data_IF_095989499708
#
_entry.id   IF_095989499708
#
_cell.length_a   1.000
_cell.length_b   1.000
_cell.length_c   1.000
_cell.angle_alpha   90.00
_cell.angle_beta   90.00
_cell.angle_gamma   90.00
#
_symmetry.space_group_name_H-M   'P 1'
#
loop_
_entity.id
_entity.type
_entity.pdbx_description
1 polymer ?
#
# COMPACT_ATOMS: atom_id res chain seq x y z
N UNK A 1 6.08 94.07 10.77
CA UNK A 1 6.17 94.94 12.17
C UNK A 1 8.03 94.72 12.27
N UNK A 2 8.64 95.60 12.42
CA UNK A 2 8.97 96.61 13.10
C UNK A 2 10.07 95.64 13.99
N UNK A 3 11.31 95.65 14.23
CA UNK A 3 11.81 96.75 15.19
C UNK A 3 13.48 96.80 14.78
N UNK A 4 14.08 97.32 14.67
CA UNK A 4 15.32 98.46 14.84
C UNK A 4 16.03 97.67 15.90
N UNK A 5 17.69 97.75 15.60
CA UNK A 5 18.76 98.84 15.56
C UNK A 5 19.00 99.31 16.10
N UNK A 6 20.36 99.42 16.23
CA UNK A 6 21.49 100.11 17.38
C UNK A 6 22.25 99.81 18.22
N UNK A 7 23.42 99.21 19.14
CA UNK A 7 24.70 100.63 18.73
C UNK A 7 26.16 100.06 18.65
N UNK A 8 26.79 100.27 18.17
CA UNK A 8 27.86 101.07 17.55
C UNK A 8 28.74 101.46 19.53
N UNK A 9 29.93 100.95 19.11
CA UNK A 9 30.90 101.32 19.82
C UNK A 9 32.02 101.12 19.53
N UNK A 10 33.06 101.75 19.27
CA UNK A 10 34.95 102.19 18.84
C UNK A 10 35.83 100.87 19.96
N UNK A 11 36.69 101.32 18.85
CA UNK A 11 38.25 101.02 19.13
C UNK A 11 39.35 100.66 18.20
N UNK A 12 39.88 101.37 17.71
CA UNK A 12 41.56 101.15 16.95
C UNK A 12 42.31 100.29 17.59
N UNK A 13 43.36 99.33 16.94
CA UNK A 13 44.60 99.26 16.94
C UNK A 13 45.06 97.88 16.99
N UNK A 14 45.86 97.75 16.01
CA UNK A 14 46.95 97.24 15.64
C UNK A 14 47.29 95.90 14.52
N UNK A 15 48.16 96.34 13.98
CA UNK A 15 48.76 95.01 12.89
C UNK A 15 49.43 94.67 13.80
N UNK A 16 49.25 92.94 13.77
CA UNK A 16 50.21 92.52 14.49
C UNK A 16 50.92 91.29 12.88
N UNK A 17 51.87 91.87 12.77
CA UNK A 17 53.36 91.26 11.95
C UNK A 17 53.50 90.04 12.15
N UNK A 18 52.93 89.32 10.94
CA UNK A 18 53.76 88.20 10.97
C UNK A 18 55.01 87.49 11.08
N UNK A 19 54.62 86.86 12.47
CA UNK A 19 56.18 86.55 12.99
C UNK A 19 56.09 85.46 11.83
N UNK A 20 57.43 85.49 10.74
CA UNK A 20 57.90 84.05 10.48
C UNK A 20 58.02 82.82 11.26
N UNK A 21 57.21 82.03 10.85
CA UNK A 21 57.16 80.38 11.42
C UNK A 21 58.70 80.20 11.48
N UNK A 22 59.09 79.78 12.55
CA UNK A 22 60.41 78.80 13.21
C UNK A 22 60.56 77.48 12.31
N UNK A 23 62.15 77.66 11.73
CA UNK A 23 61.96 76.76 10.82
C UNK A 23 62.11 75.22 11.62
N UNK A 24 61.98 75.28 12.94
CA UNK A 24 61.52 73.97 13.61
C UNK A 24 60.10 73.70 13.31
N UNK A 25 59.10 74.62 13.37
CA UNK A 25 57.37 74.54 13.29
C UNK A 25 57.42 74.11 11.87
N UNK A 26 57.99 74.68 11.05
CA UNK A 26 58.10 74.38 9.38
C UNK A 26 58.41 73.13 9.08
N UNK A 27 59.51 72.42 10.09
CA UNK A 27 59.72 70.65 9.89
C UNK A 27 59.06 70.27 10.71
N UNK A 28 58.38 70.38 12.28
CA UNK A 28 57.13 69.41 12.83
C UNK A 28 56.18 69.57 11.52
N UNK A 29 55.78 70.44 10.66
CA UNK A 29 54.17 70.70 9.83
C UNK A 29 54.60 69.76 8.75
N UNK A 30 55.58 69.78 8.47
CA UNK A 30 56.07 69.04 7.39
C UNK A 30 56.33 67.10 7.67
N UNK A 31 56.47 66.91 9.17
CA UNK A 31 56.61 65.65 9.44
C UNK A 31 55.30 65.04 10.12
N UNK A 32 54.77 66.18 10.27
CA UNK A 32 53.06 65.60 10.77
C UNK A 32 52.25 65.90 9.56
N UNK A 33 52.25 66.06 8.53
CA UNK A 33 51.74 65.96 7.35
C UNK A 33 52.16 64.80 6.13
N UNK A 34 53.43 64.68 6.51
CA UNK A 34 54.32 63.46 6.09
C UNK A 34 53.60 62.08 6.56
N UNK A 35 53.29 62.44 8.02
CA UNK A 35 52.82 61.16 8.96
C UNK A 35 50.89 60.90 8.44
N UNK A 36 50.69 61.99 8.79
CA UNK A 36 48.89 62.12 8.50
C UNK A 36 48.75 61.71 6.80
N UNK A 37 49.47 62.13 6.10
CA UNK A 37 49.53 61.55 4.42
C UNK A 37 49.35 59.79 4.34
N UNK A 38 50.55 59.58 5.28
CA UNK A 38 51.00 58.12 5.17
C UNK A 38 49.74 57.34 5.77
N UNK A 39 49.09 57.53 6.95
CA UNK A 39 48.36 57.37 7.51
C UNK A 39 46.70 57.33 6.61
N UNK A 40 46.77 58.12 5.75
CA UNK A 40 45.20 57.95 5.18
C UNK A 40 45.87 57.02 3.62
N UNK A 41 46.73 56.96 3.50
CA UNK A 41 47.36 56.63 2.05
C UNK A 41 47.03 54.70 3.04
N UNK A 42 47.43 54.36 4.16
CA UNK A 42 47.74 53.05 4.88
C UNK A 42 45.89 53.10 4.84
N UNK A 43 44.86 54.00 5.45
CA UNK A 43 43.56 53.64 5.62
C UNK A 43 43.12 53.34 4.36
N UNK A 44 43.58 54.19 3.19
CA UNK A 44 42.97 53.60 1.71
C UNK A 44 43.09 52.66 1.18
N UNK A 45 44.51 51.93 1.18
CA UNK A 45 45.03 51.12 1.18
C UNK A 45 44.23 49.90 1.45
N UNK A 46 43.91 50.18 2.87
CA UNK A 46 43.44 48.59 3.96
C UNK A 46 41.78 49.08 3.49
N UNK A 47 41.16 50.03 2.98
CA UNK A 47 39.72 50.12 2.61
C UNK A 47 39.51 49.66 1.00
N UNK A 48 40.46 49.82 0.49
CA UNK A 48 40.60 49.02 -1.05
C UNK A 48 40.59 48.02 -0.55
N UNK A 49 41.48 47.20 0.07
CA UNK A 49 41.71 45.38 0.46
C UNK A 49 40.73 45.02 0.93
N UNK A 50 39.73 45.44 1.79
CA UNK A 50 38.91 45.31 2.58
C UNK A 50 37.62 45.21 1.27
N UNK A 51 37.30 46.17 0.52
CA UNK A 51 36.08 45.90 -0.58
C UNK A 51 36.69 45.07 -2.03
N UNK A 52 37.89 44.81 -2.55
CA UNK A 52 38.46 44.13 -3.40
C UNK A 52 39.02 42.96 -3.09
N UNK A 53 39.47 42.30 -1.82
CA UNK A 53 39.75 41.54 -1.30
C UNK A 53 38.56 40.68 -0.39
N UNK A 54 37.93 40.89 0.66
CA UNK A 54 37.37 41.01 1.57
C UNK A 54 35.55 40.36 1.09
N UNK A 55 35.02 42.11 0.87
CA UNK A 55 33.83 41.90 0.30
C UNK A 55 33.40 40.68 -0.78
N UNK A 56 34.14 40.42 -1.82
CA UNK A 56 34.06 39.40 -3.06
C UNK A 56 33.88 38.12 -2.06
N UNK A 57 35.05 37.79 -1.26
CA UNK A 57 34.92 36.58 -0.69
C UNK A 57 33.81 36.15 0.48
N UNK A 58 33.44 37.11 0.79
CA UNK A 58 32.27 37.28 1.92
C UNK A 58 30.93 36.89 1.24
N UNK A 59 30.97 37.76 -0.01
CA UNK A 59 29.81 37.72 -0.82
C UNK A 59 29.77 36.19 -1.29
N UNK A 60 30.99 35.56 -2.33
CA UNK A 60 31.49 34.14 -2.63
C UNK A 60 30.66 33.09 -1.77
N UNK A 61 30.93 33.06 -0.27
CA UNK A 61 30.69 32.56 0.88
C UNK A 61 29.19 32.51 0.91
N UNK A 62 28.56 33.58 1.06
CA UNK A 62 27.62 33.58 1.78
C UNK A 62 26.90 33.46 0.56
N UNK A 63 26.33 33.87 -0.59
CA UNK A 63 26.06 32.80 -1.94
C UNK A 63 26.23 31.31 -2.00
N UNK A 64 27.71 30.77 -1.88
CA UNK A 64 27.69 29.51 -1.60
C UNK A 64 26.82 28.96 -0.54
N UNK A 65 26.56 29.62 0.48
CA UNK A 65 25.31 28.80 1.61
C UNK A 65 24.35 29.26 0.93
N UNK A 66 23.90 30.33 0.48
CA UNK A 66 22.35 30.56 -0.23
C UNK A 66 22.00 29.60 -1.62
N UNK A 67 22.80 29.59 -2.23
CA UNK A 67 22.75 28.50 -3.57
C UNK A 67 22.68 27.27 -3.04
N UNK A 68 22.77 26.93 -1.75
CA UNK A 68 22.26 25.67 -1.44
C UNK A 68 20.90 25.34 -0.58
N UNK A 69 20.56 26.57 -1.26
CA UNK A 69 18.95 25.46 -0.90
C UNK A 69 18.88 23.81 -1.74
N UNK A 70 19.04 23.26 -0.59
CA UNK A 70 18.72 21.88 -0.53
C UNK A 70 17.30 22.33 -1.07
N UNK A 71 16.54 21.60 -2.16
CA UNK A 71 15.34 21.21 -2.01
C UNK A 71 14.83 20.88 -1.15
N UNK A 72 13.88 21.08 -0.69
CA UNK A 72 13.28 19.91 0.68
C UNK A 72 12.15 19.19 -0.73
N UNK A 73 13.15 18.13 -1.17
CA UNK A 73 12.43 17.15 -1.82
C UNK A 73 11.72 16.57 -0.71
N UNK A 74 10.92 16.76 -0.28
CA UNK A 74 9.93 15.96 0.64
C UNK A 74 9.53 14.74 0.27
N UNK A 75 10.36 13.75 0.57
CA UNK A 75 10.28 12.29 0.24
C UNK A 75 9.33 11.44 0.83
N UNK A 76 8.09 11.21 0.15
CA UNK A 76 6.68 10.75 0.59
C UNK A 76 7.58 8.88 0.94
N UNK A 77 7.38 9.33 2.47
CA UNK A 77 7.46 7.86 3.61
C UNK A 77 6.43 7.43 4.36
N UNK A 78 5.17 7.57 3.69
CA UNK A 78 3.91 7.46 4.58
C UNK A 78 3.26 6.23 3.28
N UNK A 79 3.42 5.24 3.97
CA UNK A 79 2.75 3.59 3.56
C UNK A 79 0.96 3.83 3.56
N UNK A 80 0.89 3.28 2.05
CA UNK A 80 -0.43 3.21 1.73
C UNK A 80 -1.37 2.41 2.70
N UNK A 81 -2.29 2.78 2.48
CA UNK A 81 -3.52 1.65 3.17
C UNK A 81 -3.43 0.37 2.68
N UNK A 82 -3.65 -0.74 3.30
CA UNK A 82 -3.32 -2.29 3.10
C UNK A 82 -4.81 -2.57 2.25
N UNK A 83 -4.89 -3.28 0.93
CA UNK A 83 -5.40 -3.18 -0.04
C UNK A 83 -6.67 -4.23 0.87
N UNK A 84 -7.87 -4.08 0.61
CA UNK A 84 -8.94 -5.50 0.86
C UNK A 84 -9.47 -5.53 -0.25
N UNK A 85 -10.45 -6.82 -0.42
CA UNK A 85 -11.24 -7.79 -1.30
C UNK A 85 -12.37 -7.66 -1.05
N UNK A 86 -13.22 -7.12 -2.31
CA UNK A 86 -14.70 -6.72 -2.21
C UNK A 86 -15.48 -8.38 -1.90
N UNK A 87 -14.75 -9.15 -1.66
CA UNK A 87 -15.41 -10.75 -0.89
C UNK A 87 -14.64 -11.58 -0.87
N UNK A 88 -14.73 -12.35 0.33
CA UNK A 88 -13.39 -13.45 0.65
C UNK A 88 -13.14 -14.44 -0.20
N UNK A 89 -12.08 -14.68 -0.70
CA UNK A 89 -12.00 -16.15 -1.44
C UNK A 89 -12.31 -17.29 -0.78
N UNK A 90 -12.83 -17.98 -1.58
CA UNK A 90 -13.51 -19.67 -0.79
C UNK A 90 -12.41 -20.39 -0.76
N UNK A 91 -12.41 -21.09 0.06
CA UNK A 91 -11.69 -21.90 1.10
C UNK A 91 -11.23 -22.81 0.01
N UNK A 92 -12.10 -23.50 -0.63
CA UNK A 92 -12.04 -24.88 -1.90
C UNK A 92 -12.59 -24.11 -3.26
N UNK A 93 -11.88 -24.68 -4.11
CA UNK A 93 -12.81 -24.12 -5.26
C UNK A 93 -12.18 -25.52 -6.30
N UNK A 94 -12.80 -26.00 -7.44
CA UNK A 94 -12.39 -27.10 -8.12
C UNK A 94 -11.67 -26.01 -9.80
N UNK A 95 -12.09 -24.83 -9.91
CA UNK A 95 -11.51 -23.71 -10.99
C UNK A 95 -9.92 -23.42 -10.60
N UNK A 96 -9.59 -23.86 -11.55
CA UNK A 96 -7.78 -23.25 -11.76
C UNK A 96 -7.58 -21.47 -12.14
N UNK A 97 -8.61 -20.92 -12.38
CA UNK A 97 -8.44 -19.54 -11.89
C UNK A 97 -9.58 -19.29 -10.96
N UNK A 98 -8.95 -18.00 -9.94
CA UNK A 98 -9.64 -17.63 -9.12
C UNK A 98 -9.53 -15.96 -9.83
N UNK A 99 -10.71 -15.17 -10.05
CA UNK A 99 -11.25 -13.90 -9.71
C UNK A 99 -11.31 -13.59 -8.91
N UNK A 100 -10.10 -12.10 -8.10
CA UNK A 100 -10.11 -10.67 -7.23
C UNK A 100 -10.51 -9.78 -7.78
N UNK A 101 -11.53 -9.24 -6.75
CA UNK A 101 -11.49 -8.00 -6.95
C UNK A 101 -11.36 -6.79 -5.61
N UNK A 102 -11.07 -5.63 -5.46
CA UNK A 102 -10.92 -4.89 -4.37
C UNK A 102 -10.90 -3.94 -4.81
N UNK A 103 -10.25 -2.70 -3.46
CA UNK A 103 -10.15 -1.77 -3.23
C UNK A 103 -8.48 -1.42 -2.24
N UNK A 104 -7.86 -0.19 -2.87
CA UNK A 104 -6.62 -0.06 -2.94
C UNK A 104 -6.48 1.56 -3.11
N UNK A 105 -5.25 1.94 -2.54
CA UNK A 105 -4.88 3.92 -2.88
C UNK A 105 -5.11 3.74 -4.38
N UNK A 106 -5.94 5.01 -4.86
CA UNK A 106 -5.88 5.13 -6.29
C UNK A 106 -4.68 5.69 -6.91
N UNK A 107 -3.88 4.59 -8.32
CA UNK A 107 -3.14 5.10 -8.95
C UNK A 107 -1.78 4.45 -8.14
N UNK A 108 -2.32 3.13 -7.19
CA UNK A 108 -0.60 2.69 -6.93
C UNK A 108 -0.97 1.27 -7.24
N UNK A 109 -0.19 0.47 -7.06
CA UNK A 109 0.03 -0.78 -7.11
C UNK A 109 -0.35 -2.16 -5.88
N UNK A 110 -1.34 -2.52 -6.68
CA UNK A 110 -1.00 -4.20 -4.97
C UNK A 110 -0.37 -5.40 -5.72
N UNK A 111 0.84 -5.55 -4.83
CA UNK A 111 1.71 -6.72 -4.99
C UNK A 111 1.01 -8.37 -4.60
N UNK A 112 0.54 -9.11 -5.40
CA UNK A 112 0.35 -10.03 -4.87
C UNK A 112 1.39 -11.53 -5.12
N UNK A 113 0.81 -12.45 -3.68
CA UNK A 113 2.07 -13.03 -3.33
C UNK A 113 1.58 -14.46 -3.36
N UNK A 114 1.88 -15.33 -4.15
CA UNK A 114 1.22 -16.48 -3.78
C UNK A 114 2.59 -17.68 -3.74
N UNK A 115 2.01 -19.27 -2.60
CA UNK A 115 2.95 -19.59 -2.07
C UNK A 115 4.14 -18.69 -2.31
N UNK A 116 4.14 -17.71 -1.43
CA UNK A 116 5.70 -16.91 -0.39
C UNK A 116 6.14 -16.64 -1.75
N UNK A 117 6.23 -16.25 -2.68
CA UNK A 117 6.56 -16.18 -3.86
C UNK A 117 5.54 -14.70 -4.73
N UNK A 118 6.45 -13.42 -5.29
CA UNK A 118 5.30 -12.62 -6.26
C UNK A 118 4.92 -12.92 -7.17
N UNK A 119 3.79 -12.69 -7.39
CA UNK A 119 2.81 -13.53 -8.43
C UNK A 119 2.45 -12.47 -9.62
N UNK A 120 2.35 -11.14 -9.24
CA UNK A 120 1.63 -9.80 -9.84
C UNK A 120 1.76 -8.64 -9.40
N UNK A 121 2.29 -7.90 -10.11
CA UNK A 121 1.70 -6.32 -9.79
C UNK A 121 0.00 -5.70 -10.41
N UNK A 122 -0.45 -5.38 -9.77
CA UNK A 122 -1.95 -4.77 -10.34
C UNK A 122 -2.21 -3.54 -10.22
N UNK A 123 -1.76 -2.53 -11.07
CA UNK A 123 -1.96 -1.13 -10.65
C UNK A 123 -4.06 -1.27 -10.27
N UNK A 124 -4.01 0.12 -9.58
CA UNK A 124 -4.85 0.76 -8.52
C UNK A 124 -5.46 1.32 -9.74
N UNK A 125 -6.70 1.78 -10.37
CA UNK A 125 -7.76 2.72 -11.15
C UNK A 125 -7.63 3.92 -10.09
N UNK A 126 -8.36 4.70 -11.03
CA UNK A 126 -8.41 6.39 -9.97
C UNK A 126 -9.85 6.26 -9.27
N UNK A 127 -10.71 5.57 -9.19
CA UNK A 127 -11.33 5.43 -8.07
C UNK A 127 -11.57 4.09 -7.03
N UNK A 128 -10.19 4.08 -7.21
CA UNK A 128 -9.06 3.14 -5.74
C UNK A 128 -9.73 1.30 -6.32
N UNK A 129 -10.48 1.17 -7.40
CA UNK A 129 -10.50 -0.16 -7.82
C UNK A 129 -9.60 -1.22 -8.39
N UNK A 130 -9.44 -2.28 -7.90
CA UNK A 130 -8.24 -3.39 -8.60
C UNK A 130 -9.06 -4.72 -9.28
N UNK A 131 -8.61 -5.32 -9.96
CA UNK A 131 -9.14 -6.56 -10.48
C UNK A 131 -7.64 -7.39 -10.45
N UNK A 132 -7.85 -8.68 -10.33
CA UNK A 132 -6.32 -9.58 -10.35
C UNK A 132 -7.05 -11.33 -10.69
N UNK A 133 -6.58 -11.48 -11.86
CA UNK A 133 -7.13 -13.34 -12.15
C UNK A 133 -5.79 -14.09 -11.59
N UNK A 134 -5.95 -14.69 -10.20
CA UNK A 134 -4.99 -15.62 -9.45
C UNK A 134 -5.20 -17.16 -10.60
N UNK A 135 -4.19 -17.55 -11.12
CA UNK A 135 -4.11 -19.19 -11.34
C UNK A 135 -3.20 -19.73 -10.10
N UNK A 136 -4.67 -20.93 -9.84
CA UNK A 136 -4.15 -21.86 -8.75
C UNK A 136 -3.35 -23.14 -9.31
N UNK A 137 -2.62 -23.41 -8.17
CA UNK A 137 -2.28 -24.85 -8.61
C UNK A 137 -2.75 -26.09 -8.10
N UNK A 138 -2.57 -27.45 -8.02
CA UNK A 138 -3.76 -28.38 -7.88
C UNK A 138 -3.10 -28.32 -6.30
N UNK A 139 -4.14 -28.39 -5.32
CA UNK A 139 -3.90 -28.34 -3.72
C UNK A 139 -3.69 -27.50 -2.75
N UNK A 140 -3.15 -27.33 -1.96
CA UNK A 140 -2.90 -25.27 -1.38
C UNK A 140 -2.47 -24.38 -2.30
N UNK A 141 -2.90 -23.40 -1.92
CA UNK A 141 -2.40 -22.00 -2.69
C UNK A 141 -2.51 -21.10 -1.24
N UNK A 142 -1.24 -20.66 -0.89
CA UNK A 142 -1.27 -19.94 0.31
C UNK A 142 -1.27 -18.60 -0.81
N UNK A 143 -2.05 -17.23 -0.93
CA UNK A 143 -2.47 -16.09 -1.19
C UNK A 143 -2.14 -14.90 -0.14
N UNK A 144 -1.53 -13.95 -0.14
CA UNK A 144 -1.43 -12.58 0.69
C UNK A 144 -0.98 -11.44 -0.20
N UNK A 145 -1.29 -10.20 -0.20
CA UNK A 145 -1.02 -8.59 -0.70
C UNK A 145 -0.78 -7.90 0.08
N UNK A 146 0.09 -7.12 -0.72
CA UNK A 146 0.10 -5.52 -0.05
C UNK A 146 0.12 -4.69 -0.96
N UNK A 147 -0.30 -3.26 -0.52
CA UNK A 147 -0.14 -1.96 -1.25
C UNK A 147 1.32 -1.66 -1.33
N UNK A 148 1.45 -0.94 -2.54
CA UNK A 148 3.27 -0.21 -3.36
C UNK A 148 2.16 1.14 -3.60
N UNK A 149 2.89 2.45 -2.85
CA UNK A 149 2.49 3.65 -4.07
C UNK A 149 3.44 4.18 -4.98
N UNK A 150 3.43 4.83 -5.27
CA UNK A 150 4.51 5.23 -6.24
C UNK A 150 5.53 5.98 -5.87
N UNK A 151 5.72 6.41 -4.47
CA UNK A 151 6.62 6.82 -3.90
C UNK A 151 7.75 5.13 -3.27
N UNK A 152 7.33 4.30 -3.55
CA UNK A 152 7.78 2.91 -3.22
C UNK A 152 7.05 2.42 -2.11
N UNK A 153 7.05 3.29 -0.73
CA UNK A 153 6.18 2.44 0.68
C UNK A 153 5.38 1.67 0.22
N UNK A 154 5.34 0.18 0.78
CA UNK A 154 4.57 -0.83 1.04
C UNK A 154 3.58 -0.59 2.43
N UNK A 155 2.45 -1.20 2.04
CA UNK A 155 1.70 -1.40 3.51
C UNK A 155 1.98 -2.26 3.74
N UNK A 156 0.83 -2.95 4.96
CA UNK A 156 0.80 -4.05 5.84
C UNK A 156 0.64 -4.73 4.75
N UNK A 157 1.10 -6.46 4.65
CA UNK A 157 0.52 -7.45 4.00
C UNK A 157 -0.85 -7.98 4.95
N UNK A 158 -1.63 -8.37 3.83
CA UNK A 158 -3.06 -8.40 4.19
C UNK A 158 -2.69 -10.22 5.04
N UNK A 159 -4.10 -10.73 5.95
CA UNK A 159 -4.26 -11.91 6.27
C UNK A 159 -3.94 -13.06 4.75
N UNK A 160 -3.15 -14.16 5.05
CA UNK A 160 -2.60 -15.31 4.21
C UNK A 160 -4.40 -16.11 4.19
N UNK A 161 -4.30 -15.74 2.80
CA UNK A 161 -5.74 -16.69 2.16
C UNK A 161 -5.28 -17.93 2.12
N UNK A 162 -5.89 -19.09 2.81
CA UNK A 162 -5.74 -20.78 2.34
C UNK A 162 -6.64 -21.13 1.18
N UNK A 163 -6.35 -21.08 -0.34
CA UNK A 163 -6.81 -21.90 -1.10
C UNK A 163 -7.12 -23.41 -2.12
N UNK A 164 -7.46 -24.27 -1.75
CA UNK A 164 -7.34 -25.36 -2.03
C UNK A 164 -8.02 -25.63 -2.93
N UNK A 165 -6.71 -25.93 -4.55
CA UNK A 165 -7.75 -26.09 -5.56
C UNK A 165 -8.23 -28.29 -5.54
N UNK A 166 -9.35 -28.13 -5.42
CA UNK A 166 -9.61 -29.42 -5.57
C UNK A 166 -10.75 -30.28 -6.84
N UNK A 167 -10.07 -31.21 -7.66
CA UNK A 167 -10.58 -31.25 -8.98
C UNK A 167 -11.32 -32.53 -8.60
N UNK A 168 -11.18 -33.04 -7.65
CA UNK A 168 -11.81 -34.67 -7.48
C UNK A 168 -12.91 -34.89 -7.43
N UNK A 169 -14.26 -35.58 -7.70
CA UNK A 169 -15.19 -35.24 -7.26
C UNK A 169 -15.61 -36.19 -6.20
N UNK A 170 -16.69 -36.10 -5.33
CA UNK A 170 -17.15 -37.28 -4.17
C UNK A 170 -17.52 -38.28 -4.53
N UNK A 171 -17.08 -39.12 -3.51
CA UNK A 171 -17.46 -40.59 -3.72
C UNK A 171 -18.62 -40.94 -3.58
N UNK A 172 -19.47 -41.69 -4.00
CA UNK A 172 -21.01 -41.94 -4.22
C UNK A 172 -20.91 -43.11 -3.32
N UNK A 173 -21.04 -44.23 -2.60
CA UNK A 173 -21.24 -45.53 -2.25
C UNK A 173 -22.06 -46.41 -1.08
N UNK A 174 -23.24 -46.76 -1.71
CA UNK A 174 -24.35 -46.77 -1.28
C UNK A 174 -24.55 -48.72 -1.24
N UNK A 175 -24.48 -48.65 0.80
CA UNK A 175 -24.33 -50.07 1.02
C UNK A 175 -25.47 -51.07 1.20
N UNK A 176 -26.77 -49.66 1.67
CA UNK A 176 -28.05 -50.79 1.04
C UNK A 176 -29.09 -49.39 1.19
N UNK A 177 -30.39 -49.93 -0.05
CA UNK A 177 -30.18 -50.96 -0.91
C UNK A 177 -28.68 -50.97 -2.10
N UNK A 178 -29.04 -52.69 -2.18
CA UNK A 178 -27.87 -52.31 -3.85
C UNK A 178 -28.31 -52.71 -4.46
N UNK A 179 -28.02 -51.89 -5.72
CA UNK A 179 -28.44 -51.84 -7.27
C UNK A 179 -29.08 -53.31 -7.61
N UNK A 180 -30.34 -53.22 -8.32
CA UNK A 180 -31.33 -54.19 -8.22
C UNK A 180 -31.80 -55.44 -7.34
N UNK A 181 -31.50 -54.89 -6.32
CA UNK A 181 -32.31 -55.77 -5.34
C UNK A 181 -34.04 -55.91 -5.68
N UNK A 182 -34.74 -56.46 -5.18
CA UNK A 182 -36.44 -56.74 -4.47
C UNK A 182 -36.83 -56.56 -3.10
N UNK A 183 -36.95 -55.24 -2.55
CA UNK A 183 -37.32 -54.78 -1.27
C UNK A 183 -38.88 -55.50 -0.92
N UNK A 184 -39.46 -56.16 -0.43
CA UNK A 184 -40.36 -56.83 -0.18
C UNK A 184 -41.13 -56.49 1.62
N UNK A 185 -41.91 -55.18 1.29
CA UNK A 185 -42.14 -55.35 2.91
C UNK A 185 -43.57 -55.44 2.94
N UNK A 186 -44.20 -55.65 4.29
CA UNK A 186 -45.74 -56.40 4.03
C UNK A 186 -46.60 -55.31 4.66
N UNK A 187 -46.27 -53.67 4.94
CA UNK A 187 -47.34 -52.84 5.28
C UNK A 187 -46.27 -51.37 5.55
N UNK A 188 -45.46 -50.91 4.92
CA UNK A 188 -44.78 -50.06 5.05
C UNK A 188 -43.86 -49.51 3.90
N UNK A 189 -44.19 -48.88 2.84
CA UNK A 189 -43.15 -48.92 1.54
C UNK A 189 -41.94 -47.68 2.04
N UNK A 190 -41.50 -48.01 2.93
CA UNK A 190 -40.51 -47.30 3.52
C UNK A 190 -39.18 -47.98 3.59
N UNK A 191 -38.21 -47.55 2.81
CA UNK A 191 -36.97 -48.33 2.96
C UNK A 191 -35.81 -47.82 3.59
N UNK A 192 -35.05 -47.80 4.56
CA UNK A 192 -34.04 -47.04 4.84
C UNK A 192 -32.72 -47.01 3.76
N UNK A 193 -32.15 -46.03 3.18
CA UNK A 193 -31.11 -46.01 2.34
C UNK A 193 -29.79 -45.75 3.51
N UNK A 194 -28.64 -46.84 3.60
CA UNK A 194 -27.67 -45.94 4.04
C UNK A 194 -26.64 -46.26 2.41
N UNK A 195 -25.78 -45.26 3.14
CA UNK A 195 -23.98 -45.33 2.42
C UNK A 195 -22.75 -44.43 2.64
N UNK A 196 -22.32 -44.75 1.95
CA UNK A 196 -21.06 -43.26 2.61
C UNK A 196 -20.70 -42.16 1.48
N UNK A 197 -20.45 -40.79 1.38
CA UNK A 197 -19.68 -40.41 0.65
C UNK A 197 -18.54 -39.47 0.93
N UNK A 198 -18.11 -37.89 0.57
CA UNK A 198 -16.96 -37.42 1.28
C UNK A 198 -17.42 -36.45 2.71
N UNK A 199 -16.90 -36.54 3.10
CA UNK A 199 -16.46 -36.05 4.25
C UNK A 199 -17.02 -34.40 4.34
N UNK A 200 -18.17 -33.73 4.59
CA UNK A 200 -18.56 -32.53 4.25
C UNK A 200 -19.54 -32.43 3.02
N UNK A 201 -19.33 -33.52 2.18
CA UNK A 201 -20.42 -33.18 0.67
C UNK A 201 -21.58 -32.92 1.26
N UNK A 202 -22.42 -31.97 -0.13
CA UNK A 202 -23.76 -32.30 0.19
C UNK A 202 -24.55 -33.53 -0.52
N UNK A 203 -25.11 -33.85 0.09
CA UNK A 203 -25.97 -35.13 -0.68
C UNK A 203 -27.32 -34.91 -0.87
N UNK A 204 -27.88 -35.55 -2.52
CA UNK A 204 -29.02 -35.43 -2.15
C UNK A 204 -29.92 -36.48 -3.17
N UNK A 205 -30.97 -37.24 -2.30
CA UNK A 205 -31.65 -38.19 -3.28
C UNK A 205 -32.73 -37.96 -3.86
N UNK A 206 -32.96 -38.00 -5.13
CA UNK A 206 -34.17 -37.58 -6.06
C UNK A 206 -34.20 -36.08 -6.26
N UNK A 207 -33.49 -35.32 -5.80
CA UNK A 207 -33.59 -33.44 -5.35
C UNK A 207 -33.45 -33.55 -3.75
N UNK A 208 -33.85 -34.72 -3.25
CA UNK A 208 -33.84 -34.17 -1.40
C UNK A 208 -32.87 -34.51 -0.65
N UNK A 209 -32.23 -33.06 0.03
CA UNK A 209 -31.23 -33.50 0.71
C UNK A 209 -31.23 -34.19 2.02
N UNK A 210 -30.00 -35.42 1.62
CA UNK A 210 -29.79 -36.10 2.64
C UNK A 210 -28.50 -35.42 3.42
N UNK A 211 -28.43 -35.72 5.15
CA UNK A 211 -27.51 -35.41 5.85
C UNK A 211 -26.73 -36.29 5.84
N UNK A 212 -25.15 -35.60 6.09
CA UNK A 212 -24.28 -36.39 6.01
C UNK A 212 -23.29 -36.52 7.16
N UNK A 213 -22.84 -37.41 7.75
CA UNK A 213 -22.31 -37.30 9.53
C UNK A 213 -20.84 -37.05 9.19
N UNK A 214 -19.95 -36.51 10.33
CA UNK A 214 -18.69 -35.79 10.38
C UNK A 214 -17.79 -37.04 9.83
N UNK A 215 -18.69 -38.35 9.79
CA UNK A 215 -17.67 -39.42 9.66
C UNK A 215 -17.96 -40.16 7.93
N UNK A 216 -19.13 -39.00 7.19
CA UNK A 216 -18.64 -39.39 5.81
C UNK A 216 -19.82 -40.22 5.08
N UNK A 217 -20.78 -40.36 6.56
CA UNK A 217 -21.81 -41.85 6.50
C UNK A 217 -23.13 -41.34 6.39
N UNK A 218 -24.29 -41.77 6.03
CA UNK A 218 -25.42 -41.05 5.75
C UNK A 218 -26.77 -42.55 5.58
N UNK A 219 -27.57 -42.09 6.54
CA UNK A 219 -28.93 -43.03 6.62
C UNK A 219 -30.02 -42.06 6.53
N UNK A 220 -30.96 -42.36 5.46
CA UNK A 220 -32.05 -41.94 5.23
C UNK A 220 -33.37 -42.82 5.19
N UNK A 221 -34.64 -42.52 5.39
CA UNK A 221 -35.56 -43.49 5.48
C UNK A 221 -36.16 -42.73 4.05
N UNK A 222 -36.68 -43.49 2.43
CA UNK A 222 -37.36 -43.40 1.59
C UNK A 222 -38.39 -44.01 1.23
N UNK A 223 -39.66 -43.43 0.38
CA UNK A 223 -40.63 -43.88 0.54
C UNK A 223 -40.46 -44.39 -1.14
N UNK A 224 -40.54 -46.22 -1.20
CA UNK A 224 -40.45 -46.35 -2.50
C UNK A 224 -42.19 -46.51 -3.27
N UNK A 225 -42.37 -46.73 -4.80
CA UNK A 225 -43.41 -46.86 -5.30
C UNK A 225 -43.51 -48.43 -5.46
N UNK A 226 -44.82 -48.87 -5.65
CA UNK A 226 -45.02 -50.56 -6.37
C UNK A 226 -43.71 -50.60 -7.74
N UNK A 227 -43.39 -51.62 -7.73
CA UNK A 227 -42.48 -52.04 -8.79
C UNK A 227 -40.89 -51.30 -8.76
N UNK A 228 -40.62 -51.23 -9.96
CA UNK A 228 -39.21 -50.60 -10.24
C UNK A 228 -39.17 -48.97 -9.96
N UNK A 229 -38.53 -48.62 -8.68
CA UNK A 229 -37.97 -47.31 -8.10
C UNK A 229 -36.68 -46.62 -8.83
N UNK A 230 -36.24 -46.20 -9.41
CA UNK A 230 -35.09 -45.38 -9.49
C UNK A 230 -34.66 -44.31 -8.17
N UNK A 231 -33.43 -44.32 -7.96
CA UNK A 231 -32.79 -43.57 -6.45
C UNK A 231 -31.67 -42.88 -7.38
N UNK A 232 -31.64 -41.68 -7.81
CA UNK A 232 -30.20 -40.63 -8.35
C UNK A 232 -29.96 -39.87 -7.03
N UNK A 233 -28.83 -40.58 -6.25
CA UNK A 233 -28.05 -39.68 -5.48
C UNK A 233 -27.15 -38.39 -6.45
N UNK A 234 -26.59 -37.40 -5.39
CA UNK A 234 -25.88 -36.32 -6.32
C UNK A 234 -25.05 -35.76 -5.28
N UNK A 235 -23.86 -36.16 -5.06
CA UNK A 235 -23.46 -35.31 -4.18
C UNK A 235 -22.32 -33.86 -5.04
N UNK A 236 -22.43 -33.24 -3.59
CA UNK A 236 -21.60 -32.22 -4.33
C UNK A 236 -20.69 -31.73 -3.13
N UNK A 237 -18.76 -32.02 -3.30
CA UNK A 237 -18.25 -31.26 -2.28
C UNK A 237 -18.12 -29.75 -1.91
N UNK A 238 -16.76 -29.54 -1.01
CA UNK A 238 -16.44 -27.83 -0.42
C UNK A 238 -15.91 -26.82 -1.80
N UNK A 239 -15.40 -27.59 -2.41
CA UNK A 239 -14.82 -26.97 -4.24
C UNK A 239 -15.97 -26.84 -4.91
N UNK A 240 -16.79 -27.59 -5.15
CA UNK A 240 -17.89 -27.12 -6.13
C UNK A 240 -17.63 -28.68 -7.05
N UNK A 241 -17.31 -29.88 -6.84
CA UNK A 241 -17.07 -30.92 -8.07
C UNK A 241 -18.56 -31.64 -7.27
N UNK A 242 -18.64 -32.17 -8.78
CA UNK A 242 -20.47 -33.29 -8.70
C UNK A 242 -19.67 -34.43 -8.92
N UNK A 243 -20.61 -35.68 -8.51
CA UNK A 243 -20.81 -36.85 -8.66
C UNK A 243 -22.53 -37.02 -8.85
N UNK A 244 -23.05 -38.56 -9.70
CA UNK A 244 -24.12 -38.70 -9.61
C UNK A 244 -23.47 -40.10 -9.62
N UNK A 245 -24.71 -40.99 -8.50
CA UNK A 245 -24.77 -42.21 -8.73
C UNK A 245 -26.35 -43.29 -8.40
N UNK A 246 -26.83 -43.69 -9.30
CA UNK A 246 -28.39 -44.07 -9.66
C UNK A 246 -28.03 -45.72 -9.54
N UNK A 247 -29.01 -45.90 -8.34
CA UNK A 247 -29.82 -47.47 -8.25
C UNK A 247 -31.07 -47.42 -9.07
N UNK A 248 -31.40 -48.98 -9.21
CA UNK A 248 -33.00 -49.43 -9.35
C UNK A 248 -32.84 -50.56 -8.37
N UNK A 249 -34.07 -50.03 -7.70
CA UNK A 249 -34.62 -51.44 -6.70
C UNK A 249 -36.14 -52.05 -6.74
N UNK A 250 -36.29 -52.65 -7.49
CA UNK A 250 -37.51 -53.53 -7.16
C UNK A 250 -38.09 -53.79 -5.83
N UNK A 251 -39.71 -53.21 -5.61
CA UNK A 251 -40.61 -52.85 -4.64
C UNK A 251 -41.98 -53.48 -4.72
N UNK A 252 -41.96 -54.59 -3.77
CA UNK A 252 -43.59 -55.58 -3.82
C UNK A 252 -44.30 -55.41 -2.61
N UNK A 253 -45.75 -55.50 -2.49
CA UNK A 253 -46.46 -55.42 -1.33
C UNK A 253 -46.50 -56.96 -0.93
#
# INVERSE_FOLDING_TARGET
MTQSRLSEVYRNGAMTKTRGSSRLVKREEKKLGKQAFVFIFFGLLILALFIFVLVPIIVRFFFAILDKESPLESKDDIPPQTPILSSIPPEATYSAQLNLSGYAEAKSQVVFILNDQEDAQVGVAEDGQFQYTVDLQPGSNNLAFYGKDAAGNESLKTVTYNIVRDTEAPNIEIEQPLDGTTIELKKNRSTEIKGKTEIGSKLTLNGRTVLVDSDGNFSTSYYLDEGKNELNFQATDKAGNHSEKMISVEFRL
#
